data_IF_246301974263
#
_entry.id   IF_246301974263
#
_cell.length_a   1.000
_cell.length_b   1.000
_cell.length_c   1.000
_cell.angle_alpha   90.00
_cell.angle_beta   90.00
_cell.angle_gamma   90.00
#
_symmetry.space_group_name_H-M   'P 1'
#
loop_
_entity.id
_entity.type
_entity.pdbx_description
1 polymer ?
#
# COMPACT_ATOMS: atom_id res chain seq x y z
N UNK A 1 2.57 -6.44 2.72
CA UNK A 1 1.58 -6.10 1.87
C UNK A 1 0.09 -6.23 2.58
N UNK A 2 -0.02 -7.29 4.01
CA UNK A 2 -1.23 -7.55 4.73
C UNK A 2 -1.20 -6.22 5.92
N UNK A 3 -0.15 -6.21 6.17
CA UNK A 3 -0.60 -4.95 7.11
C UNK A 3 -0.70 -3.52 6.50
N UNK A 4 -0.47 -3.05 5.86
CA UNK A 4 -1.17 -2.04 4.96
C UNK A 4 -2.38 -1.65 5.08
N UNK A 5 -3.21 -3.13 4.34
CA UNK A 5 -4.31 -3.51 3.44
C UNK A 5 -4.84 -3.47 5.38
N UNK A 6 -4.55 -4.24 6.01
CA UNK A 6 -5.21 -4.02 7.31
C UNK A 6 -5.24 -2.65 8.27
N UNK A 7 -4.50 -1.84 7.75
CA UNK A 7 -4.52 -0.35 7.96
C UNK A 7 -5.40 0.62 7.45
N UNK A 8 -5.53 0.22 5.75
CA UNK A 8 -6.59 0.33 5.51
C UNK A 8 -8.19 0.25 5.54
N UNK A 9 -8.24 -1.28 5.65
CA UNK A 9 -9.50 -1.38 6.41
C UNK A 9 -10.16 -1.12 8.13
N UNK A 10 -9.08 -1.38 9.01
CA UNK A 10 -9.34 -0.24 10.09
C UNK A 10 -9.77 0.85 9.96
N UNK A 11 -8.77 1.66 9.65
CA UNK A 11 -8.97 3.02 9.70
C UNK A 11 -10.37 3.50 8.36
N UNK A 12 -10.75 2.64 7.57
CA UNK A 12 -11.93 3.39 6.94
C UNK A 12 -11.38 3.95 5.60
N UNK A 13 -10.23 4.83 6.01
CA UNK A 13 -9.61 5.76 4.73
C UNK A 13 -9.36 5.29 3.62
N UNK A 14 -9.30 6.59 2.56
CA UNK A 14 -8.76 6.16 0.99
C UNK A 14 -7.11 6.93 1.07
N UNK A 15 -6.77 7.25 1.81
CA UNK A 15 -5.31 7.58 1.40
C UNK A 15 -4.86 7.56 2.61
N UNK A 16 -3.77 6.56 3.17
CA UNK A 16 -2.60 6.07 4.22
C UNK A 16 -1.73 7.31 4.26
N UNK A 17 -1.05 8.14 4.95
CA UNK A 17 -0.15 8.98 5.62
C UNK A 17 1.33 8.26 5.42
N UNK A 18 2.34 8.11 4.86
CA UNK A 18 3.70 7.53 4.89
C UNK A 18 4.60 8.33 5.79
N UNK A 19 5.06 8.21 6.56
CA UNK A 19 6.08 9.20 7.30
C UNK A 19 7.11 8.09 7.28
N UNK A 20 8.75 8.43 7.31
CA UNK A 20 9.64 7.42 7.88
C UNK A 20 10.36 8.58 8.99
N UNK A 21 11.29 7.84 9.94
CA UNK A 21 11.92 8.69 11.29
C UNK A 21 10.87 10.16 11.33
N UNK A 22 9.91 10.09 11.26
CA UNK A 22 9.24 11.43 11.83
C UNK A 22 9.29 12.26 10.95
N UNK A 23 9.34 11.85 9.81
CA UNK A 23 9.62 12.89 8.52
C UNK A 23 8.33 12.63 7.37
N UNK A 24 7.30 13.07 7.16
CA UNK A 24 6.58 13.17 6.11
C UNK A 24 6.74 12.71 5.07
N UNK A 25 6.52 11.75 4.40
CA UNK A 25 6.95 11.21 2.56
C UNK A 25 5.83 11.47 2.36
N UNK A 26 4.50 11.57 2.05
CA UNK A 26 3.25 11.91 1.90
C UNK A 26 2.60 10.61 1.88
N UNK A 27 1.72 10.46 1.00
CA UNK A 27 0.68 8.91 1.09
C UNK A 27 0.51 8.57 -0.07
N UNK A 28 -0.11 6.92 0.40
CA UNK A 28 -0.55 5.90 -0.41
C UNK A 28 -1.89 6.09 -0.96
N UNK A 29 -2.37 5.82 -1.97
CA UNK A 29 -3.87 5.10 -2.09
C UNK A 29 -4.17 3.96 -2.21
N UNK A 30 -5.32 3.29 -1.92
CA UNK A 30 -5.79 2.02 -1.69
C UNK A 30 -5.26 1.67 -3.26
N UNK A 31 -6.08 1.98 -4.40
CA UNK A 31 -5.67 1.75 -5.97
C UNK A 31 -4.77 1.63 -6.26
N UNK A 32 -3.91 2.69 -5.73
CA UNK A 32 -1.68 2.39 -6.45
C UNK A 32 -1.64 1.18 -5.56
N UNK A 33 -1.59 0.81 -4.76
CA UNK A 33 -1.50 -0.09 -3.74
C UNK A 33 -1.69 -1.42 -4.61
N UNK A 34 -2.80 -1.53 -5.22
CA UNK A 34 -3.45 -2.57 -5.37
C UNK A 34 -3.25 -2.91 -6.83
N UNK A 35 -2.72 -2.01 -7.53
CA UNK A 35 -2.10 -2.08 -8.82
C UNK A 35 -0.48 -2.22 -8.81
N UNK A 36 0.25 -1.94 -7.59
CA UNK A 36 1.46 -2.34 -7.57
C UNK A 36 1.68 -3.51 -7.42
N UNK A 37 1.15 -3.88 -6.04
CA UNK A 37 0.73 -5.29 -5.59
C UNK A 37 0.79 -6.38 -6.78
N UNK A 38 -0.51 -6.17 -7.78
CA UNK A 38 -0.56 -6.93 -9.03
C UNK A 38 0.02 -6.89 -10.10
N UNK A 39 1.26 -6.31 -9.78
CA UNK A 39 2.25 -6.62 -11.07
C UNK A 39 3.17 -7.12 -10.75
N UNK A 40 3.90 -7.12 -9.09
CA UNK A 40 4.73 -8.06 -8.26
C UNK A 40 4.41 -9.09 -8.79
N UNK A 41 2.74 -9.93 -8.22
CA UNK A 41 2.29 -10.93 -7.79
C UNK A 41 2.54 -11.69 -9.19
N UNK A 42 2.14 -10.67 -10.65
CA UNK A 42 2.44 -11.25 -11.97
C UNK A 42 4.07 -11.29 -12.63
N UNK A 43 5.20 -11.11 -11.92
CA UNK A 43 6.37 -11.24 -11.89
C UNK A 43 6.73 -12.15 -11.13
N UNK A 44 6.22 -12.88 -10.29
CA UNK A 44 6.66 -13.54 -9.30
C UNK A 44 5.60 -15.01 -9.54
N UNK A 45 4.96 -14.70 -10.46
CA UNK A 45 4.14 -15.73 -11.17
C UNK A 45 4.59 -16.99 -12.58
N UNK A 46 5.36 -16.28 -13.36
CA UNK A 46 6.27 -16.39 -14.60
C UNK A 46 7.81 -17.31 -14.33
N UNK A 47 7.97 -17.44 -12.98
CA UNK A 47 9.11 -18.47 -12.46
C UNK A 47 8.50 -19.60 -11.54
#
# INVERSE_FOLDING_TARGET
MDQVMKKFEETGVWNLPVCENGKYLGFVSKSKLFSAYRKILLEHSEH
#
